data_IF_803047793506
#
_entry.id   IF_803047793506
#
_cell.length_a   1.000
_cell.length_b   1.000
_cell.length_c   1.000
_cell.angle_alpha   90.00
_cell.angle_beta   90.00
_cell.angle_gamma   90.00
#
_symmetry.space_group_name_H-M   'P 1'
#
loop_
_entity.id
_entity.type
_entity.pdbx_description
1 polymer ?
#
# COMPACT_ATOMS: atom_id res chain seq x y z
N UNK A 1 11.14 3.44 -5.10
CA UNK A 1 11.32 2.92 -4.03
C UNK A 1 10.23 3.40 -2.96
N UNK A 2 9.17 2.68 -2.35
CA UNK A 2 8.21 3.71 -1.27
C UNK A 2 8.52 3.12 0.06
N UNK A 3 8.61 4.00 0.46
CA UNK A 3 8.92 3.93 2.38
C UNK A 3 7.90 4.30 2.88
N UNK A 4 7.58 3.39 3.96
CA UNK A 4 6.13 3.22 4.80
C UNK A 4 7.11 3.46 6.64
N UNK A 5 6.42 3.90 7.56
CA UNK A 5 6.26 3.88 8.76
C UNK A 5 5.52 3.16 9.31
N UNK A 6 5.93 2.45 10.54
CA UNK A 6 5.03 1.41 11.27
C UNK A 6 5.93 1.00 12.80
N UNK A 7 5.42 0.94 13.95
CA UNK A 7 5.88 0.58 15.21
C UNK A 7 7.11 0.61 15.41
N UNK A 8 8.00 2.00 15.16
CA UNK A 8 8.97 2.60 15.10
C UNK A 8 10.21 1.90 14.03
N UNK A 9 9.64 1.27 13.17
CA UNK A 9 10.38 0.54 11.39
C UNK A 9 9.98 1.27 10.85
N UNK A 10 11.22 2.07 9.64
CA UNK A 10 10.98 2.39 8.39
C UNK A 10 11.40 1.25 7.44
N UNK A 11 10.43 0.85 6.52
CA UNK A 11 10.09 -0.23 5.61
C UNK A 11 10.44 0.04 4.09
N UNK A 12 10.97 0.00 3.37
CA UNK A 12 11.73 0.35 1.71
C UNK A 12 11.17 -1.41 0.79
N UNK A 13 9.83 -1.44 -0.23
CA UNK A 13 9.79 -2.03 -0.94
C UNK A 13 9.84 -1.60 -2.82
N UNK A 14 10.84 -2.30 -2.95
CA UNK A 14 10.62 -1.90 -4.89
C UNK A 14 10.41 -2.66 -5.51
N UNK A 15 9.55 -2.23 -6.63
CA UNK A 15 8.60 -2.60 -7.61
C UNK A 15 9.32 -3.94 -8.28
N UNK A 16 10.67 -4.26 -8.60
CA UNK A 16 11.43 -5.56 -9.01
C UNK A 16 11.87 -6.70 -7.91
N UNK A 17 11.97 -6.28 -6.67
CA UNK A 17 12.26 -7.42 -6.06
C UNK A 17 11.41 -8.02 -5.25
N UNK A 18 12.15 -9.01 -4.37
CA UNK A 18 11.26 -10.03 -3.25
C UNK A 18 11.33 -9.61 -2.34
N UNK A 19 12.09 -8.60 -1.91
CA UNK A 19 12.65 -8.39 -0.45
C UNK A 19 12.30 -7.35 -0.32
N UNK A 20 12.22 -6.91 1.18
CA UNK A 20 12.20 -5.71 1.83
C UNK A 20 13.43 -4.87 2.58
N UNK A 21 13.67 -4.03 2.33
CA UNK A 21 14.75 -3.47 3.42
C UNK A 21 13.66 -2.45 4.87
N UNK A 22 14.50 -3.18 5.65
CA UNK A 22 14.04 -3.29 7.25
C UNK A 22 15.04 -1.66 8.29
N UNK A 23 14.34 -0.39 8.51
CA UNK A 23 15.13 -0.23 9.46
C UNK A 23 14.88 -0.40 10.76
N UNK A 24 14.67 -0.67 11.99
CA UNK A 24 14.61 -0.68 13.29
C UNK A 24 15.00 0.94 13.76
N UNK A 25 14.25 1.75 14.04
CA UNK A 25 14.88 3.02 14.62
C UNK A 25 14.93 2.97 16.14
N UNK A 26 14.89 1.58 16.47
CA UNK A 26 15.50 2.04 18.22
C UNK A 26 17.01 1.33 18.14
N UNK A 27 17.19 0.16 17.78
CA UNK A 27 18.53 -0.01 17.34
C UNK A 27 19.19 0.47 16.15
N UNK A 28 18.50 1.28 15.30
CA UNK A 28 19.52 1.97 13.92
C UNK A 28 20.06 0.49 13.42
N UNK A 29 19.40 -0.49 13.07
CA UNK A 29 19.83 -1.71 12.61
C UNK A 29 18.89 -1.44 11.29
N UNK A 30 19.75 -2.12 10.41
CA UNK A 30 19.12 -3.04 9.08
C UNK A 30 18.63 -4.11 8.52
N UNK A 31 17.78 -4.78 8.47
CA UNK A 31 17.39 -5.97 8.21
C UNK A 31 16.68 -6.24 6.35
N UNK A 32 16.60 -7.29 6.11
CA UNK A 32 16.11 -7.80 5.20
C UNK A 32 14.90 -8.93 4.97
N UNK A 33 14.15 -8.45 4.68
CA UNK A 33 12.75 -9.90 4.81
C UNK A 33 12.16 -9.75 3.54
N UNK A 34 12.52 -11.24 3.38
CA UNK A 34 11.50 -12.00 2.18
C UNK A 34 9.94 -11.43 1.69
N UNK A 35 9.42 -11.35 0.70
CA UNK A 35 8.11 -10.80 0.07
C UNK A 35 8.17 -12.06 -0.07
N UNK A 36 6.24 -12.64 -0.22
CA UNK A 36 5.68 -13.72 -1.40
C UNK A 36 6.48 -13.12 -2.16
N UNK A 37 5.96 -14.88 -3.08
CA UNK A 37 7.15 -15.33 -4.10
C UNK A 37 6.21 -14.10 -5.53
N UNK A 38 5.07 -14.07 -5.15
CA UNK A 38 3.83 -13.70 -6.23
C UNK A 38 4.17 -11.90 -6.30
N UNK A 39 4.66 -11.38 -5.13
CA UNK A 39 5.07 -9.64 -4.78
C UNK A 39 6.35 -8.91 -6.40
N UNK A 40 7.05 -10.02 -7.13
CA UNK A 40 8.09 -9.60 -7.76
C UNK A 40 7.02 -8.62 -8.95
N UNK A 41 6.93 -7.71 -9.43
CA UNK A 41 6.53 -7.34 -10.60
C UNK A 41 5.18 -6.96 -10.56
N UNK A 42 4.72 -6.57 -8.93
CA UNK A 42 3.69 -5.93 -8.69
C UNK A 42 3.65 -4.98 -7.46
N UNK A 43 2.12 -4.48 -7.94
CA UNK A 43 2.61 -3.09 -6.72
C UNK A 43 2.05 -3.42 -5.23
N UNK A 44 3.12 -3.03 -4.80
CA UNK A 44 2.71 -3.63 -2.97
C UNK A 44 2.91 -2.48 -2.16
N UNK A 45 2.34 -2.24 -0.75
CA UNK A 45 2.27 -1.13 0.04
C UNK A 45 2.42 -2.26 1.37
N UNK A 46 3.38 -2.02 2.28
CA UNK A 46 2.91 -2.24 3.34
C UNK A 46 1.95 -2.00 4.56
N UNK A 47 1.46 -2.48 5.25
CA UNK A 47 0.24 -2.56 6.06
C UNK A 47 0.28 -2.42 7.46
N UNK A 48 -0.34 -1.62 8.34
CA UNK A 48 -0.93 -2.53 9.65
C UNK A 48 -1.80 -3.56 9.69
N UNK A 49 -1.16 -4.57 10.20
CA UNK A 49 -2.24 -5.96 10.64
C UNK A 49 -2.79 -5.66 11.58
N UNK A 50 -4.61 -6.25 11.81
CA UNK A 50 -5.13 -5.71 12.67
C UNK A 50 -4.55 -6.60 14.44
N UNK A 51 -3.71 -7.57 14.44
CA UNK A 51 -3.46 -7.60 15.50
C UNK A 51 -1.30 -7.37 15.99
N UNK A 52 -0.61 -6.41 15.50
CA UNK A 52 0.17 -5.66 14.94
C UNK A 52 1.41 -6.17 14.55
N UNK A 53 0.81 -7.80 13.56
CA UNK A 53 1.62 -8.21 12.69
C UNK A 53 2.13 -7.48 12.00
N UNK A 54 3.17 -7.28 10.84
CA UNK A 54 3.54 -6.74 9.71
C UNK A 54 2.57 -7.42 8.83
N UNK A 55 1.92 -6.57 7.80
CA UNK A 55 0.96 -6.86 6.66
C UNK A 55 1.60 -5.81 5.68
N UNK A 56 1.30 -7.18 4.29
CA UNK A 56 1.42 -6.46 3.03
C UNK A 56 0.18 -6.31 1.88
N UNK A 57 -0.05 -6.20 1.18
CA UNK A 57 -1.22 -5.58 0.41
C UNK A 57 -0.60 -5.57 -1.05
N UNK A 58 -0.48 -6.40 -2.07
CA UNK A 58 -0.34 -7.02 -3.64
C UNK A 58 -1.41 -6.75 -4.27
N UNK A 59 -1.46 -5.86 -5.15
CA UNK A 59 -2.04 -5.83 -6.79
C UNK A 59 -1.53 -7.01 -7.50
N UNK A 60 -2.62 -7.60 -7.86
CA UNK A 60 -2.59 -8.42 -8.83
C UNK A 60 -3.53 -8.91 -9.83
N UNK A 61 -3.18 -7.78 -10.83
CA UNK A 61 -4.19 -7.75 -11.62
C UNK A 61 -5.53 -6.99 -11.55
N UNK A 62 -6.64 -7.81 -10.80
CA UNK A 62 -7.52 -6.98 -10.69
C UNK A 62 -8.27 -7.41 -9.72
N UNK A 63 -7.44 -7.63 -8.58
CA UNK A 63 -7.33 -8.09 -7.00
C UNK A 63 -6.41 -7.85 -6.30
N UNK A 64 -6.48 -7.35 -5.07
CA UNK A 64 -5.73 -7.34 -3.73
C UNK A 64 -5.50 -8.17 -3.02
N UNK A 65 -4.61 -8.70 -2.45
CA UNK A 65 -4.20 -10.16 -1.77
C UNK A 65 -3.34 -9.33 -0.88
N UNK A 66 -4.13 -9.89 0.45
CA UNK A 66 -3.28 -9.32 1.73
C UNK A 66 -3.11 -9.94 2.66
N UNK A 67 -1.46 -10.36 2.66
CA UNK A 67 -0.70 -11.12 3.49
C UNK A 67 -0.07 -10.65 4.96
N UNK A 68 -0.35 -11.71 6.07
CA UNK A 68 0.49 -11.34 7.32
C UNK A 68 1.81 -12.16 7.80
N UNK A 69 2.24 -11.67 8.49
CA UNK A 69 3.60 -12.01 9.05
C UNK A 69 4.12 -11.54 10.87
N UNK A 70 4.18 -12.47 11.42
CA UNK A 70 4.55 -11.98 12.57
C UNK A 70 6.19 -11.50 12.58
N UNK A 71 6.27 -10.15 13.19
CA UNK A 71 7.06 -9.34 13.73
C UNK A 71 7.97 -10.26 14.31
N UNK A 72 9.19 -10.70 13.81
CA UNK A 72 10.20 -11.49 15.03
C UNK A 72 10.87 -10.73 15.48
N UNK A 73 11.05 -10.83 16.97
CA UNK A 73 12.16 -10.17 17.72
C UNK A 73 13.66 -10.77 17.73
N UNK A 74 14.09 -12.06 16.99
CA UNK A 74 15.15 -12.49 17.34
C UNK A 74 15.88 -13.04 15.79
N UNK A 75 15.26 -12.59 14.58
CA UNK A 75 15.76 -12.52 13.24
C UNK A 75 16.20 -14.56 12.62
N UNK A 76 16.21 -15.33 14.04
CA UNK A 76 15.30 -16.78 13.58
C UNK A 76 13.90 -17.28 13.44
N UNK A 77 13.46 -17.13 12.51
CA UNK A 77 12.59 -17.89 12.58
C UNK A 77 12.06 -17.81 10.98
N UNK A 78 11.20 -18.83 10.30
CA UNK A 78 10.99 -19.59 9.15
C UNK A 78 9.39 -18.98 8.64
N UNK A 79 8.64 -18.10 10.07
CA UNK A 79 7.28 -17.85 9.10
C UNK A 79 6.95 -17.79 8.06
N UNK A 80 6.59 -17.79 7.26
CA UNK A 80 6.22 -17.75 5.91
C UNK A 80 4.99 -16.56 5.99
N UNK A 81 4.66 -15.82 4.86
CA UNK A 81 4.11 -15.03 4.74
C UNK A 81 2.42 -16.05 4.58
N UNK A 82 1.61 -15.48 5.73
CA UNK A 82 0.58 -15.74 5.58
C UNK A 82 -0.46 -15.44 4.44
N UNK A 83 -1.56 -15.57 3.77
CA UNK A 83 -2.65 -15.07 2.72
C UNK A 83 -3.53 -15.02 3.69
N UNK A 84 -4.19 -13.99 4.17
CA UNK A 84 -4.93 -13.91 5.11
C UNK A 84 -6.65 -13.61 4.47
N UNK A 85 -6.33 -12.51 2.63
CA UNK A 85 -7.66 -12.18 2.15
C UNK A 85 -7.55 -11.92 0.37
N UNK A 86 -8.64 -12.38 -0.08
CA UNK A 86 -8.32 -11.66 -1.35
C UNK A 86 -9.36 -10.64 -1.62
N UNK A 87 -9.68 -9.69 -2.20
CA UNK A 87 -10.08 -8.35 -2.91
C UNK A 87 -10.77 -8.49 -4.01
N UNK A 88 -11.80 -9.07 -4.55
CA UNK A 88 -11.45 -8.50 -6.26
C UNK A 88 -12.06 -6.97 -6.24
N UNK A 89 -11.52 -6.34 -7.31
CA UNK A 89 -11.63 -5.15 -8.26
C UNK A 89 -12.46 -4.88 -9.34
N UNK A 90 -12.82 -4.00 -9.72
CA UNK A 90 -13.73 -3.44 -11.18
C UNK A 90 -12.43 -3.79 -11.85
N UNK A 91 -13.00 -3.62 -13.65
CA UNK A 91 -12.36 -3.78 -14.54
C UNK A 91 -11.58 -2.11 -14.61
N UNK A 92 -10.36 -1.81 -13.95
CA UNK A 92 -9.63 -0.86 -14.53
C UNK A 92 -8.00 -1.17 -14.21
N UNK A 93 -7.59 -0.24 -15.04
CA UNK A 93 -5.99 -0.55 -14.47
C UNK A 93 -5.69 0.57 -13.14
N UNK A 94 -5.25 -0.35 -12.31
CA UNK A 94 -4.73 0.09 -10.98
C UNK A 94 -3.19 0.30 -10.48
N UNK A 95 -3.35 1.07 -9.66
CA UNK A 95 -1.66 1.49 -8.91
C UNK A 95 -2.15 1.70 -7.61
N UNK A 96 -1.25 1.39 -6.52
CA UNK A 96 -1.47 1.90 -5.39
C UNK A 96 -0.35 2.91 -5.03
N UNK A 97 -0.79 4.24 -4.37
CA UNK A 97 0.26 5.29 -3.74
C UNK A 97 1.53 4.70 -3.05
N UNK A 98 2.05 5.56 -3.25
CA UNK A 98 3.78 5.30 -2.52
C UNK A 98 3.69 5.77 -1.29
N UNK A 99 2.40 6.19 -0.47
CA UNK A 99 2.69 6.66 0.82
C UNK A 99 1.90 6.23 1.76
N UNK A 100 1.90 4.53 1.17
CA UNK A 100 1.54 3.92 2.82
C UNK A 100 0.29 3.58 2.74
N UNK A 101 0.12 2.72 4.12
CA UNK A 101 -1.20 3.06 5.03
C UNK A 101 -0.49 3.68 5.80
N UNK A 102 -1.30 4.84 5.89
CA UNK A 102 -1.70 5.94 6.99
C UNK A 102 -2.76 5.80 7.57
N UNK A 103 -2.86 4.97 9.26
CA UNK A 103 -3.89 4.90 10.01
C UNK A 103 -4.90 3.25 9.81
N UNK A 104 -4.31 3.04 8.62
CA UNK A 104 -5.49 1.89 8.54
C UNK A 104 -5.95 1.41 6.91
N UNK A 105 -5.62 3.00 6.02
CA UNK A 105 -6.26 3.02 4.84
C UNK A 105 -4.84 2.94 3.88
N UNK A 106 -5.07 2.29 2.65
CA UNK A 106 -4.37 2.56 1.22
C UNK A 106 -5.19 3.63 0.32
N UNK A 107 -4.17 4.45 0.15
CA UNK A 107 -4.59 5.05 -1.39
C UNK A 107 -4.57 4.05 -2.26
N UNK A 108 -5.48 3.95 -2.94
CA UNK A 108 -5.99 3.34 -4.69
C UNK A 108 -6.29 3.99 -5.64
N UNK A 109 -5.62 3.76 -6.89
CA UNK A 109 -6.00 4.56 -8.31
C UNK A 109 -6.64 3.36 -8.82
N UNK A 110 -7.33 4.10 -9.53
CA UNK A 110 -8.42 3.14 -10.92
C UNK A 110 -8.69 3.81 -12.30
N UNK A 111 -8.24 3.80 -13.27
CA UNK A 111 -8.21 4.06 -14.35
C UNK A 111 -9.20 3.07 -15.25
N UNK A 112 -10.88 3.50 -15.63
CA UNK A 112 -11.64 2.78 -16.55
C UNK A 112 -10.43 2.19 -17.62
N UNK A 113 -10.26 0.57 -18.31
CA UNK A 113 -9.68 0.49 -19.17
C UNK A 113 -10.71 0.83 -20.25
N UNK A 114 -11.57 1.16 -20.60
CA UNK A 114 -12.45 1.90 -21.98
C UNK A 114 -11.72 2.90 -21.64
N UNK A 115 -11.35 4.03 -21.46
CA UNK A 115 -10.66 5.16 -21.58
C UNK A 115 -9.29 4.76 -21.86
N UNK A 116 -8.36 3.46 -22.22
CA UNK A 116 -7.32 3.46 -22.59
C UNK A 116 -7.38 2.58 -24.23
N UNK A 117 -8.39 2.46 -24.87
CA UNK A 117 -8.53 2.06 -25.96
C UNK A 117 -8.10 3.04 -27.22
N UNK A 118 -7.07 2.90 -26.84
CA UNK A 118 -6.48 3.31 -28.36
C UNK A 118 -4.84 3.17 -28.51
N UNK A 119 -3.97 2.40 -29.50
CA UNK A 119 -2.64 2.58 -29.00
C UNK A 119 -1.75 3.77 -29.67
N UNK A 120 -2.75 4.72 -29.24
CA UNK A 120 -2.39 6.07 -29.21
C UNK A 120 -2.53 6.89 -27.52
N UNK A 121 -1.16 7.73 -27.33
CA UNK A 121 -1.47 8.39 -25.89
C UNK A 121 -2.62 9.22 -26.57
N UNK A 122 -3.40 9.14 -25.61
CA UNK A 122 -4.62 10.39 -25.80
C UNK A 122 -4.48 11.77 -25.69
N UNK A 123 -4.42 12.17 -26.57
CA UNK A 123 -4.27 13.88 -26.43
C UNK A 123 -5.01 14.70 -25.36
N UNK A 124 -5.82 13.67 -24.46
CA UNK A 124 -6.08 14.14 -23.33
C UNK A 124 -5.92 13.00 -22.20
N UNK A 125 -4.93 12.77 -20.64
CA UNK A 125 -5.47 11.69 -20.53
C UNK A 125 -6.67 11.58 -20.01
N UNK A 126 -6.95 10.48 -19.26
CA UNK A 126 -8.14 10.13 -18.83
C UNK A 126 -8.04 10.91 -17.07
N UNK A 127 -9.22 10.69 -16.43
CA UNK A 127 -9.99 11.21 -15.71
C UNK A 127 -9.34 9.55 -14.36
N UNK A 128 -8.48 10.05 -13.42
CA UNK A 128 -8.28 9.04 -12.15
C UNK A 128 -9.33 9.04 -11.20
N UNK A 129 -9.96 7.64 -11.18
CA UNK A 129 -10.86 8.07 -9.67
C UNK A 129 -9.74 7.57 -8.53
N UNK A 130 -10.08 7.79 -7.40
CA UNK A 130 -8.86 7.64 -6.04
C UNK A 130 -10.21 7.12 -5.60
N UNK A 131 -9.86 5.63 -4.45
CA UNK A 131 -9.88 5.06 -3.87
C UNK A 131 -9.62 4.90 -2.17
N UNK A 132 -10.05 4.70 -1.31
CA UNK A 132 -9.40 4.55 -0.19
C UNK A 132 -9.67 2.81 0.31
N UNK A 133 -9.32 2.46 0.66
CA UNK A 133 -8.75 0.73 1.14
C UNK A 133 -8.92 0.59 3.02
N UNK A 134 -10.17 0.67 3.74
CA UNK A 134 -10.31 0.33 4.68
C UNK A 134 -9.37 -1.04 5.20
N UNK A 135 -8.58 -1.60 5.70
CA UNK A 135 -7.80 -3.38 5.99
C UNK A 135 -8.13 -3.37 6.88
N UNK A 136 -8.86 -2.90 8.06
CA UNK A 136 -9.71 -3.39 9.10
C UNK A 136 -11.29 -4.41 8.23
N UNK A 137 -11.72 -3.51 7.50
CA UNK A 137 -13.32 -3.75 7.16
C UNK A 137 -13.28 -4.24 5.70
N UNK A 138 -11.82 -4.13 5.04
CA UNK A 138 -11.52 -4.12 3.47
C UNK A 138 -12.68 -3.34 2.95
N UNK A 139 -13.38 -2.60 3.51
CA UNK A 139 -14.37 -1.35 3.01
C UNK A 139 -13.60 -0.55 1.84
N UNK A 140 -14.13 -0.66 0.44
CA UNK A 140 -12.67 0.00 -0.50
C UNK A 140 -14.17 1.30 -0.96
N UNK A 141 -13.79 2.09 -0.85
CA UNK A 141 -14.83 3.48 -1.00
C UNK A 141 -14.67 4.45 -2.00
N UNK A 142 -14.70 4.83 -2.69
CA UNK A 142 -14.40 5.61 -3.56
C UNK A 142 -14.65 7.42 -2.77
N UNK A 143 -12.76 8.09 -2.95
CA UNK A 143 -12.70 9.70 -2.95
C UNK A 143 -12.93 10.06 -3.19
N UNK A 144 -12.14 10.38 -4.47
CA UNK A 144 -12.40 11.47 -5.28
C UNK A 144 -12.13 11.12 -7.20
N UNK A 145 -12.39 12.04 -7.95
CA UNK A 145 -11.94 11.72 -9.41
C UNK A 145 -10.70 12.94 -9.55
N UNK A 146 -9.76 12.70 -9.87
CA UNK A 146 -8.70 14.24 -10.28
C UNK A 146 -8.49 13.65 -11.61
N UNK A 147 -8.25 15.23 -12.28
CA UNK A 147 -7.27 14.78 -13.57
C UNK A 147 -5.75 13.98 -13.48
N UNK A 148 -5.27 13.11 -14.47
CA UNK A 148 -4.06 12.48 -14.40
C UNK A 148 -3.05 13.11 -14.06
N UNK A 149 -2.65 14.91 -14.45
CA UNK A 149 -1.41 15.28 -13.95
C UNK A 149 -1.15 15.56 -12.60
N UNK A 150 -2.40 15.14 -11.47
CA UNK A 150 -2.11 15.58 -10.17
C UNK A 150 -1.16 14.57 -9.50
N UNK A 151 0.27 14.72 -8.92
CA UNK A 151 1.11 13.72 -8.38
C UNK A 151 -0.05 13.00 -7.49
N UNK A 152 -0.12 11.57 -7.40
CA UNK A 152 -1.04 10.78 -6.28
C UNK A 152 0.27 10.79 -5.07
N UNK A 153 1.32 11.09 -5.42
CA UNK A 153 1.96 10.42 -3.78
C UNK A 153 1.82 11.49 -3.00
N UNK A 154 0.87 12.58 -3.00
CA UNK A 154 0.79 13.87 -2.28
C UNK A 154 -0.34 14.03 -1.30
N UNK A 155 -1.66 12.48 -1.72
CA UNK A 155 -2.61 12.46 -1.41
C UNK A 155 -2.59 11.60 0.28
N UNK A 156 -3.18 13.02 0.71
CA UNK A 156 -3.44 12.82 2.46
C UNK A 156 -4.87 11.90 2.83
N UNK A 157 -5.14 11.04 3.13
CA UNK A 157 -5.87 10.57 3.36
C UNK A 157 -6.87 10.56 5.05
N UNK A 158 -5.85 10.82 5.78
CA UNK A 158 -5.65 10.86 7.38
C UNK A 158 -5.90 12.19 7.87
N UNK A 159 -7.09 12.49 8.62
CA UNK A 159 -7.13 13.87 9.52
C UNK A 159 -5.98 14.04 10.22
N UNK A 160 -5.16 15.05 10.08
CA UNK A 160 -3.55 15.22 11.31
C UNK A 160 -4.35 15.07 12.55
N UNK A 161 -3.27 14.26 13.38
CA UNK A 161 -3.83 14.39 14.79
C UNK A 161 -4.44 15.74 15.28
N UNK A 162 -5.35 15.76 16.12
CA UNK A 162 -5.51 17.03 16.99
C UNK A 162 -4.51 17.50 17.47
N UNK A 163 -4.41 18.76 17.04
CA UNK A 163 -2.97 19.42 17.73
C UNK A 163 -4.33 19.61 19.35
N UNK A 164 -3.47 19.00 20.52
CA UNK A 164 -3.70 19.04 21.43
C UNK A 164 -4.96 20.61 22.02
N UNK A 165 -6.06 20.53 22.46
CA UNK A 165 -6.87 21.39 23.00
C UNK A 165 -6.33 22.29 23.75
N UNK A 166 -6.37 23.53 23.72
CA UNK A 166 -5.83 24.61 24.47
C UNK A 166 -5.73 24.17 25.78
N UNK A 167 -4.17 24.21 26.45
CA UNK A 167 -4.23 24.14 27.50
C UNK A 167 -5.01 25.76 28.02
N UNK A 168 -5.81 25.07 29.31
CA UNK A 168 -6.48 26.42 30.11
C UNK A 168 -5.45 27.81 30.80
#
# INVERSE_FOLDING_TARGET
MNCHCAHSCFYWTDYCQRVMLVLDTLEMNFSVVDLPPESKGKDKSIVGAADGRLGLLILHDFEFHLYSKTRQDNGVGTEEWRHDNTIPLPNCYWSISNGGASEGYVLVRGIPRDQYHSGKFPEKKPDAQYFTLQLKTLLFERLCVLKFETSHDYLYASFPPPLSPPSI
#
